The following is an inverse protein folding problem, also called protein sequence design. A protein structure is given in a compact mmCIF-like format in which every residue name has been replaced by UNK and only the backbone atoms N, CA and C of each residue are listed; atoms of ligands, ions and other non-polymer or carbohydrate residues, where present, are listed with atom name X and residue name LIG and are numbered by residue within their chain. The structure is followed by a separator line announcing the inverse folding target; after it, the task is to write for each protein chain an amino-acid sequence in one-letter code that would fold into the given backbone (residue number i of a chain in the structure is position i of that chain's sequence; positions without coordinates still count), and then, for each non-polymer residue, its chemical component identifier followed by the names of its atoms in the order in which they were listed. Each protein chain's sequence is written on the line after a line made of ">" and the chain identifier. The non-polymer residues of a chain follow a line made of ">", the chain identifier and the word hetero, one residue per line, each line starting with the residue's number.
data_IF_727940749403
#
_entry.id   IF_727940749403
#
_cell.length_a   1.000
_cell.length_b   1.000
_cell.length_c   1.000
_cell.angle_alpha   90.00
_cell.angle_beta   90.00
_cell.angle_gamma   90.00
#
_symmetry.space_group_name_H-M   'P 1'
#
loop_
_entity.id
_entity.type
_entity.pdbx_description
1 polymer ?
#
# COMPACT_ATOMS: atom_id res chain seq x y z
N UNK A 1 4.22 -27.84 -59.94
CA UNK A 1 4.43 -26.42 -59.97
C UNK A 1 3.53 -25.63 -59.30
N UNK A 2 4.23 -24.98 -59.07
CA UNK A 2 3.27 -23.38 -57.51
C UNK A 2 2.77 -24.33 -56.85
N UNK A 3 2.94 -24.30 -55.26
CA UNK A 3 3.53 -23.51 -54.91
C UNK A 3 2.98 -22.89 -53.20
N UNK A 4 2.96 -23.92 -51.66
CA UNK A 4 2.89 -23.48 -50.62
C UNK A 4 2.41 -22.59 -49.87
N UNK A 5 1.31 -21.77 -50.79
CA UNK A 5 1.08 -20.12 -50.56
C UNK A 5 -0.52 -20.19 -49.30
N UNK A 6 -0.94 -21.49 -49.35
CA UNK A 6 -2.25 -21.44 -48.20
C UNK A 6 -2.01 -21.32 -46.41
N UNK A 7 -1.33 -22.12 -46.11
CA UNK A 7 -1.54 -22.07 -44.89
C UNK A 7 -1.02 -21.25 -43.63
N UNK A 8 -0.49 -20.30 -44.11
CA UNK A 8 0.12 -19.33 -43.44
C UNK A 8 -1.12 -18.54 -43.00
N UNK A 9 -1.56 -18.31 -43.67
CA UNK A 9 -3.24 -16.97 -43.30
C UNK A 9 -3.61 -17.74 -42.42
N UNK A 10 -4.01 -19.18 -42.58
CA UNK A 10 -4.70 -19.81 -41.37
C UNK A 10 -4.26 -19.74 -40.00
N UNK A 11 -3.16 -19.66 -39.76
CA UNK A 11 -2.07 -19.93 -38.81
C UNK A 11 -2.36 -18.74 -38.07
N UNK A 12 -2.14 -17.37 -39.25
CA UNK A 12 -2.26 -16.13 -38.46
C UNK A 12 -4.01 -15.59 -37.97
N UNK A 13 -5.06 -16.32 -38.70
CA UNK A 13 -6.20 -16.21 -38.13
C UNK A 13 -6.57 -16.93 -37.01
N UNK A 14 -5.80 -18.35 -36.55
CA UNK A 14 -5.47 -18.47 -35.42
C UNK A 14 -5.26 -17.83 -34.01
N UNK A 15 -4.35 -16.95 -34.16
CA UNK A 15 -3.79 -15.91 -33.56
C UNK A 15 -4.52 -14.73 -33.12
N UNK A 16 -5.41 -14.39 -33.91
CA UNK A 16 -6.35 -13.21 -33.70
C UNK A 16 -7.35 -13.58 -32.92
N UNK A 17 -7.93 -14.66 -32.65
CA UNK A 17 -8.69 -15.30 -31.90
C UNK A 17 -8.22 -15.55 -30.50
N UNK A 18 -6.85 -15.84 -30.09
CA UNK A 18 -6.02 -15.72 -28.86
C UNK A 18 -5.73 -14.07 -28.38
N UNK A 19 -6.41 -13.05 -28.90
CA UNK A 19 -5.86 -11.89 -28.68
C UNK A 19 -7.26 -10.99 -28.83
N UNK A 20 -8.64 -11.32 -28.99
CA UNK A 20 -9.40 -9.77 -29.80
C UNK A 20 -10.71 -9.56 -28.89
N UNK A 21 -11.51 -10.25 -28.30
CA UNK A 21 -12.85 -9.68 -27.61
C UNK A 21 -13.19 -10.18 -26.30
N UNK A 22 -13.19 -11.61 -26.08
CA UNK A 22 -13.48 -12.09 -24.79
C UNK A 22 -12.40 -11.81 -23.55
N UNK A 23 -11.37 -12.02 -23.95
CA UNK A 23 -10.03 -11.89 -23.03
C UNK A 23 -9.75 -10.46 -22.66
N UNK A 24 -10.07 -9.78 -23.62
CA UNK A 24 -9.70 -8.23 -23.46
C UNK A 24 -10.64 -7.43 -22.41
N UNK A 25 -11.88 -8.25 -22.57
CA UNK A 25 -13.06 -7.61 -22.00
C UNK A 25 -13.05 -7.66 -20.62
N UNK A 26 -12.49 -9.58 -20.06
CA UNK A 26 -12.50 -10.48 -19.20
C UNK A 26 -11.11 -9.58 -18.09
N UNK A 27 -9.99 -8.57 -18.97
CA UNK A 27 -8.60 -8.62 -18.84
C UNK A 27 -9.69 -7.12 -18.04
N UNK A 28 -9.76 -6.42 -18.55
CA UNK A 28 -10.59 -5.05 -18.40
C UNK A 28 -11.33 -4.68 -17.16
N UNK A 29 -12.04 -5.94 -17.08
CA UNK A 29 -13.14 -5.85 -15.77
C UNK A 29 -12.38 -6.48 -14.74
N UNK A 30 -11.38 -7.43 -15.04
CA UNK A 30 -10.31 -8.39 -13.76
C UNK A 30 -9.42 -6.54 -13.47
N UNK A 31 -8.62 -5.87 -14.58
CA UNK A 31 -8.18 -4.83 -14.25
C UNK A 31 -8.88 -3.73 -13.18
N UNK A 32 -10.02 -3.08 -13.65
CA UNK A 32 -11.37 -2.02 -13.27
C UNK A 32 -11.29 -3.44 -11.63
N UNK A 33 -11.65 -4.47 -11.40
CA UNK A 33 -11.85 -5.33 -10.05
C UNK A 33 -10.85 -5.24 -9.14
N UNK A 34 -9.55 -5.15 -9.86
CA UNK A 34 -8.22 -5.08 -8.77
C UNK A 34 -7.99 -3.11 -8.65
N UNK A 35 -8.57 -2.58 -9.33
CA UNK A 35 -8.53 -1.04 -9.68
C UNK A 35 -9.77 -0.57 -8.29
N UNK A 36 -10.62 -1.69 -8.01
CA UNK A 36 -11.58 -1.79 -6.50
C UNK A 36 -11.26 -2.39 -5.72
N UNK A 37 -10.44 -3.12 -5.77
CA UNK A 37 -9.80 -3.79 -4.48
C UNK A 37 -8.78 -3.23 -3.91
N UNK A 38 -8.34 -2.00 -4.88
CA UNK A 38 -7.32 -1.15 -4.49
C UNK A 38 -8.63 -0.29 -3.72
N UNK A 39 -9.99 -0.77 -3.20
CA UNK A 39 -11.22 0.28 -2.61
C UNK A 39 -10.27 1.14 -1.51
N UNK A 40 -10.82 2.52 -1.71
CA UNK A 40 -10.71 3.42 -0.57
C UNK A 40 -10.84 2.95 0.70
N UNK A 41 -9.78 2.44 1.93
CA UNK A 41 -10.06 2.67 3.09
C UNK A 41 -10.99 4.40 3.54
N UNK A 42 -12.06 4.17 4.02
CA UNK A 42 -12.10 5.31 4.89
C UNK A 42 -11.10 6.22 5.39
N UNK A 43 -10.79 7.52 5.36
CA UNK A 43 -9.76 8.47 6.04
C UNK A 43 -9.99 7.73 7.67
N UNK A 44 -11.18 7.72 8.17
CA UNK A 44 -10.98 7.59 9.71
C UNK A 44 -10.73 5.85 10.10
N UNK A 45 -10.54 5.30 9.51
CA UNK A 45 -10.34 4.03 9.92
C UNK A 45 -8.57 3.93 9.61
N UNK A 46 -8.03 4.56 8.29
CA UNK A 46 -6.29 4.96 8.82
C UNK A 46 -5.64 5.73 9.91
N UNK A 47 -6.40 6.65 10.27
CA UNK A 47 -6.31 7.59 11.51
C UNK A 47 -6.51 6.97 12.88
N UNK A 48 -7.16 6.01 13.21
CA UNK A 48 -7.47 5.24 14.67
C UNK A 48 -5.87 4.34 14.21
N UNK A 49 -5.48 3.23 13.44
CA UNK A 49 -4.96 2.20 12.82
C UNK A 49 -3.69 3.03 13.09
N UNK A 50 -2.94 4.28 12.78
CA UNK A 50 -1.77 5.11 12.62
C UNK A 50 -1.91 5.55 14.11
N UNK A 51 -2.75 5.45 14.92
CA UNK A 51 -2.35 6.51 16.30
C UNK A 51 -2.26 5.18 17.13
N UNK A 52 -3.00 4.06 17.08
CA UNK A 52 -2.98 2.91 17.56
C UNK A 52 -1.38 2.40 17.54
N UNK A 53 -0.73 2.83 15.81
CA UNK A 53 0.48 2.06 15.84
C UNK A 53 1.68 2.96 16.88
N UNK A 54 1.45 4.29 16.67
CA UNK A 54 2.02 5.21 17.36
C UNK A 54 1.95 5.20 18.80
N UNK A 55 0.87 5.05 19.42
CA UNK A 55 0.49 4.93 21.17
C UNK A 55 1.44 3.48 21.35
N UNK A 56 1.56 2.23 20.62
CA UNK A 56 2.10 1.10 20.89
C UNK A 56 3.40 1.16 20.37
N UNK A 57 4.08 1.92 19.84
CA UNK A 57 4.93 2.24 19.38
C UNK A 57 5.80 3.54 21.21
N UNK A 58 5.29 3.90 21.09
CA UNK A 58 5.75 4.69 22.31
C UNK A 58 5.81 4.07 23.65
N UNK A 59 4.61 3.31 23.65
CA UNK A 59 4.55 2.22 25.17
C UNK A 59 5.73 0.88 25.21
N UNK A 60 5.97 0.25 24.20
CA UNK A 60 7.02 -0.19 23.84
C UNK A 60 8.29 0.37 24.33
N UNK A 61 8.87 1.32 23.75
CA UNK A 61 9.58 2.46 24.17
C UNK A 61 9.83 2.58 25.75
N UNK A 62 8.78 3.11 26.32
CA UNK A 62 8.47 3.08 28.18
C UNK A 62 9.14 1.88 28.32
N UNK A 63 8.29 0.46 28.32
CA UNK A 63 8.82 -0.61 28.46
C UNK A 63 10.34 -0.50 28.35
N UNK A 64 10.27 -0.15 27.41
CA UNK A 64 12.13 -0.57 26.92
C UNK A 64 13.26 0.32 27.95
N UNK A 65 12.76 1.25 28.14
CA UNK A 65 13.79 2.13 29.33
C UNK A 65 13.26 1.64 30.53
N UNK A 66 12.25 1.14 31.29
CA UNK A 66 12.32 0.45 32.40
C UNK A 66 12.24 -0.60 32.35
N UNK A 67 12.65 -1.57 31.41
CA UNK A 67 12.79 -2.86 32.08
C UNK A 67 14.13 -2.87 32.05
N UNK A 68 14.95 -3.47 33.72
CA UNK A 68 16.01 -3.25 33.76
C UNK A 68 16.63 -5.22 33.62
N UNK A 69 15.61 -6.02 33.19
CA UNK A 69 16.48 -7.51 32.89
C UNK A 69 15.29 -7.52 31.41
N UNK A 70 16.22 -8.08 30.62
CA UNK A 70 16.10 -8.08 29.28
C UNK A 70 15.26 -9.55 29.40
N UNK A 71 13.99 -9.73 30.03
CA UNK A 71 13.78 -11.10 30.59
C UNK A 71 13.33 -11.76 29.50
N UNK A 72 12.93 -11.53 27.92
CA UNK A 72 12.44 -12.44 27.39
C UNK A 72 12.75 -11.87 25.83
N UNK A 73 14.21 -11.67 25.96
CA UNK A 73 14.88 -11.44 24.61
C UNK A 73 14.12 -12.10 23.18
N UNK A 74 13.27 -13.24 23.15
CA UNK A 74 12.48 -14.00 22.26
C UNK A 74 11.60 -12.77 21.96
N UNK A 75 11.11 -12.59 22.91
CA UNK A 75 9.68 -11.76 22.67
C UNK A 75 9.69 -10.73 22.02
N UNK A 76 10.64 -10.10 22.17
CA UNK A 76 11.15 -8.21 21.86
C UNK A 76 11.16 -8.53 19.92
N UNK A 77 12.26 -9.20 19.90
CA UNK A 77 12.00 -9.54 18.32
C UNK A 77 10.84 -9.93 17.25
N UNK A 78 9.90 -10.61 17.94
CA UNK A 78 8.73 -10.93 17.55
C UNK A 78 7.47 -9.72 17.27
N UNK A 79 7.21 -8.93 18.57
CA UNK A 79 7.05 -7.55 18.71
C UNK A 79 7.55 -6.71 17.25
N UNK A 80 8.50 -6.49 17.55
CA UNK A 80 9.56 -5.97 16.30
C UNK A 80 8.95 -6.23 15.06
N UNK A 81 8.66 -7.45 14.72
CA UNK A 81 8.53 -7.75 13.34
C UNK A 81 6.63 -7.90 13.17
N UNK A 82 6.12 -7.88 14.24
CA UNK A 82 4.84 -7.81 14.13
C UNK A 82 4.36 -5.75 13.85
N UNK A 83 5.08 -5.14 14.81
CA UNK A 83 5.03 -3.70 14.27
C UNK A 83 5.75 -3.42 13.13
N UNK A 84 6.57 -3.97 12.12
CA UNK A 84 6.81 -3.64 11.22
C UNK A 84 6.33 -3.48 10.04
N UNK A 85 5.50 -4.88 10.04
CA UNK A 85 4.49 -5.59 9.21
C UNK A 85 3.38 -4.62 9.62
N UNK A 86 2.70 -4.66 10.95
CA UNK A 86 1.95 -3.54 10.59
C UNK A 86 2.27 -2.23 10.28
N UNK A 87 3.20 -1.26 10.42
CA UNK A 87 3.86 -0.02 9.69
C UNK A 87 3.78 -0.61 7.76
N UNK A 88 4.37 -1.76 7.44
CA UNK A 88 4.06 -1.69 6.34
C UNK A 88 3.16 -1.59 5.59
N UNK A 89 2.17 -2.49 6.28
CA UNK A 89 0.69 -1.80 5.61
C UNK A 89 -0.19 -0.82 5.59
N UNK A 90 0.01 -0.38 6.61
CA UNK A 90 -0.31 0.70 6.98
C UNK A 90 0.53 2.05 5.95
N UNK A 91 1.80 1.94 5.89
CA UNK A 91 2.32 2.85 5.03
C UNK A 91 2.35 2.74 3.40
N UNK A 92 1.59 1.39 3.25
CA UNK A 92 0.81 0.79 1.63
C UNK A 92 -0.38 1.81 1.91
N UNK A 93 -1.22 1.11 2.77
CA UNK A 93 -3.34 1.96 2.89
C UNK A 93 -2.69 3.13 2.59
N UNK A 94 -1.84 4.06 3.49
CA UNK A 94 -1.58 5.84 3.66
C UNK A 94 -1.87 5.77 2.40
N UNK A 95 -0.60 5.58 1.64
CA UNK A 95 0.14 6.28 0.45
C UNK A 95 -0.92 6.07 -0.69
N UNK A 96 -1.57 4.87 -0.69
CA UNK A 96 -3.21 4.87 -1.68
C UNK A 96 -3.87 6.04 -1.56
N UNK A 97 -4.22 5.71 -0.35
CA UNK A 97 -5.53 6.76 0.48
C UNK A 97 -4.87 8.47 0.08
N UNK A 98 -3.74 8.93 0.39
CA UNK A 98 -3.41 10.32 0.06
C UNK A 98 -3.50 10.44 -1.72
N UNK A 99 -3.16 9.39 -2.20
CA UNK A 99 -3.07 9.55 -3.80
C UNK A 99 -4.63 9.35 -4.27
N UNK A 100 -5.37 8.41 -3.65
CA UNK A 100 -6.93 8.66 -3.95
C UNK A 100 -7.54 9.44 -3.55
N UNK A 101 -7.57 10.19 -3.12
CA UNK A 101 -8.70 11.36 -2.04
C UNK A 101 -8.27 12.60 -1.65
N UNK A 102 -6.62 13.03 -1.55
CA UNK A 102 -5.86 13.74 -1.32
C UNK A 102 -6.55 14.59 0.03
N UNK A 103 -6.69 13.61 0.76
CA UNK A 103 -6.92 13.47 2.02
C UNK A 103 -6.58 12.81 2.90
N UNK A 104 -5.55 12.32 3.57
CA UNK A 104 -4.67 11.51 4.19
C UNK A 104 -5.10 11.04 5.88
N UNK A 105 -6.01 11.46 6.34
CA UNK A 105 -6.66 11.60 7.70
C UNK A 105 -6.55 11.96 8.30
N UNK A 106 -6.95 13.04 9.68
CA UNK A 106 -6.55 13.85 10.35
C UNK A 106 -5.49 14.42 10.90
N UNK A 107 -5.26 12.65 11.26
CA UNK A 107 -4.00 13.04 12.39
C UNK A 107 -2.56 12.68 11.15
N UNK A 108 -2.55 12.45 10.17
CA UNK A 108 -1.35 12.80 8.94
C UNK A 108 -1.15 13.68 8.75
N UNK A 109 -2.11 14.45 8.59
CA UNK A 109 -2.04 16.51 8.31
C UNK A 109 -1.92 17.06 9.74
N UNK A 110 -2.31 16.63 10.62
CA UNK A 110 -1.78 17.07 12.12
C UNK A 110 -0.08 16.95 12.22
N UNK A 111 0.17 15.83 11.50
CA UNK A 111 1.88 15.54 11.98
C UNK A 111 2.19 16.59 11.16
N UNK A 112 2.19 16.44 9.79
CA UNK A 112 2.87 17.02 8.46
C UNK A 112 2.68 18.50 9.22
N UNK A 113 2.00 18.96 9.86
CA UNK A 113 1.76 20.58 9.99
C UNK A 113 2.79 20.58 11.20
N UNK A 114 2.90 19.54 12.62
CA UNK A 114 3.74 19.29 13.38
C UNK A 114 5.03 19.43 13.13
N UNK A 115 5.13 18.24 12.11
CA UNK A 115 7.06 18.45 11.69
C UNK A 115 7.56 19.61 10.75
N UNK A 116 6.66 19.99 9.92
CA UNK A 116 6.90 21.11 8.94
C UNK A 116 7.40 22.33 9.26
N UNK A 117 5.85 22.45 10.70
CA UNK A 117 5.34 23.67 11.16
C UNK A 117 6.38 24.27 12.34
N UNK A 118 8.08 24.28 11.91
CA UNK A 118 8.90 25.49 12.26
C UNK A 118 10.23 25.14 11.64
N UNK A 119 9.71 25.15 10.22
CA UNK A 119 10.84 26.25 8.70
C UNK A 119 10.58 27.30 9.28
N UNK A 120 10.86 28.42 9.85
CA UNK A 120 10.82 29.72 10.72
C UNK A 120 11.20 30.36 9.13
N UNK A 121 10.34 31.38 8.47
CA UNK A 121 10.45 32.54 7.97
C UNK A 121 12.01 33.42 8.21
N UNK A 122 13.14 32.81 8.31
CA UNK A 122 14.05 33.06 8.59
C UNK A 122 14.59 33.75 6.75
N UNK A 123 13.84 35.26 6.96
CA UNK A 123 14.19 36.42 6.99
C UNK A 123 15.38 37.06 6.94
N UNK A 124 15.67 36.21 5.66
CA UNK A 124 16.67 37.07 4.81
C UNK A 124 16.62 36.93 3.70
#
# INVERSE_FOLDING_TARGET
>A
MRSHLGVGIRAQHWLNVCAGRQDMVLATVLLIAIVMMLLPLPTWMVDILITINLMFSVILLLIAIYLSDPLDLSVFPSLLLITTLYRLSLTISTSRLVLLQHNAGNIVDAFGRFVVGEILPLGW
#
